data_IF_055281730237
#
_entry.id   IF_055281730237
#
_cell.length_a   1.000
_cell.length_b   1.000
_cell.length_c   1.000
_cell.angle_alpha   90.00
_cell.angle_beta   90.00
_cell.angle_gamma   90.00
#
_symmetry.space_group_name_H-M   'P 1'
#
loop_
_entity.id
_entity.type
_entity.pdbx_description
1 polymer ?
#
# COMPACT_ATOMS: atom_id res chain seq x y z
N UNK A 1 -73.68 -59.21 16.72
CA UNK A 1 -72.44 -58.13 16.64
C UNK A 1 -71.68 -58.21 15.29
N UNK A 2 -72.21 -57.76 14.43
CA UNK A 2 -71.50 -56.00 13.67
C UNK A 2 -70.49 -55.66 14.07
N UNK A 3 -69.29 -55.91 12.80
CA UNK A 3 -68.10 -55.03 12.34
C UNK A 3 -66.93 -55.21 12.98
N UNK A 4 -66.18 -55.95 11.99
CA UNK A 4 -64.43 -55.82 11.63
C UNK A 4 -64.59 -55.01 10.98
N UNK A 5 -64.18 -53.58 10.73
CA UNK A 5 -62.88 -53.07 10.41
C UNK A 5 -62.03 -52.78 9.50
N UNK A 6 -61.93 -52.34 8.42
CA UNK A 6 -61.19 -53.09 7.54
C UNK A 6 -60.19 -51.90 7.42
N UNK A 7 -58.75 -52.13 7.74
CA UNK A 7 -57.89 -51.00 7.78
C UNK A 7 -56.90 -50.59 6.67
N UNK A 8 -57.15 -49.84 6.09
CA UNK A 8 -56.67 -49.63 4.86
C UNK A 8 -55.46 -48.03 4.85
N UNK A 9 -54.49 -48.41 5.10
CA UNK A 9 -54.11 -46.63 4.90
C UNK A 9 -52.53 -47.23 4.72
N UNK A 10 -51.95 -46.72 3.92
CA UNK A 10 -50.76 -45.89 3.36
C UNK A 10 -49.46 -46.32 3.70
N UNK A 11 -48.73 -46.90 2.50
CA UNK A 11 -47.42 -46.87 1.98
C UNK A 11 -47.10 -45.23 1.72
N UNK A 12 -46.33 -44.49 2.79
CA UNK A 12 -45.80 -43.16 2.34
C UNK A 12 -43.70 -43.40 1.90
N UNK A 13 -44.22 -43.39 0.86
CA UNK A 13 -42.94 -43.78 -0.19
C UNK A 13 -41.89 -42.40 0.79
N UNK A 14 -41.15 -42.42 1.09
CA UNK A 14 -39.74 -41.21 1.40
C UNK A 14 -39.20 -41.33 -0.57
N UNK A 15 -39.15 -40.81 -1.05
CA UNK A 15 -38.70 -40.19 -2.24
C UNK A 15 -37.90 -38.87 -1.66
N UNK A 16 -37.00 -39.12 -0.32
CA UNK A 16 -36.01 -38.39 -0.05
C UNK A 16 -35.10 -38.36 -1.72
N UNK A 17 -35.56 -37.27 -2.28
CA UNK A 17 -34.36 -37.18 -4.15
C UNK A 17 -32.98 -36.60 -3.45
N UNK A 18 -31.88 -37.92 -3.60
CA UNK A 18 -30.53 -37.29 -4.03
C UNK A 18 -30.18 -36.48 -5.17
N UNK A 19 -30.24 -35.22 -4.94
CA UNK A 19 -30.30 -34.15 -6.22
C UNK A 19 -28.76 -34.06 -5.51
N UNK A 20 -27.31 -34.08 -5.75
CA UNK A 20 -26.59 -33.25 -5.17
C UNK A 20 -25.57 -34.42 -4.44
N UNK A 21 -24.69 -35.22 -5.36
CA UNK A 21 -23.22 -35.67 -4.74
C UNK A 21 -22.54 -35.42 -6.21
N UNK A 22 -22.71 -35.79 -7.66
CA UNK A 22 -21.50 -36.03 -8.53
C UNK A 22 -21.05 -34.70 -8.77
N UNK A 23 -21.79 -33.35 -8.80
CA UNK A 23 -20.98 -32.33 -8.34
C UNK A 23 -20.04 -31.68 -7.67
N UNK A 24 -20.09 -32.19 -5.98
CA UNK A 24 -19.69 -31.46 -5.26
C UNK A 24 -18.45 -32.58 -4.85
N UNK A 25 -18.41 -34.08 -5.49
CA UNK A 25 -17.49 -34.94 -5.43
C UNK A 25 -16.33 -34.60 -6.06
N UNK A 26 -16.41 -34.07 -6.87
CA UNK A 26 -15.31 -33.41 -8.42
C UNK A 26 -14.83 -31.89 -7.75
N UNK A 27 -15.70 -31.45 -7.43
CA UNK A 27 -15.13 -30.01 -6.60
C UNK A 27 -14.17 -30.33 -5.42
N UNK A 28 -14.63 -31.41 -4.73
CA UNK A 28 -13.54 -31.50 -3.40
C UNK A 28 -12.15 -32.10 -3.39
N UNK A 29 -12.30 -33.10 -4.75
CA UNK A 29 -10.80 -33.58 -5.37
C UNK A 29 -10.17 -32.90 -6.47
N UNK A 30 -10.70 -32.07 -6.91
CA UNK A 30 -9.84 -30.82 -7.09
C UNK A 30 -9.39 -29.72 -6.53
N UNK A 31 -10.29 -29.25 -5.22
CA UNK A 31 -9.51 -28.97 -4.68
C UNK A 31 -8.57 -29.53 -3.70
N UNK A 32 -8.46 -30.47 -3.79
CA UNK A 32 -7.65 -31.29 -2.65
C UNK A 32 -6.25 -31.40 -3.86
N UNK A 33 -6.45 -31.42 -4.82
CA UNK A 33 -5.30 -31.30 -5.90
C UNK A 33 -4.51 -30.41 -5.98
N UNK A 34 -5.40 -29.26 -5.85
CA UNK A 34 -4.74 -28.01 -5.93
C UNK A 34 -4.07 -27.54 -4.43
N UNK A 35 -4.52 -28.04 -3.36
CA UNK A 35 -4.32 -27.97 -1.89
C UNK A 35 -2.77 -28.78 -1.78
N UNK A 36 -2.79 -29.83 -2.12
CA UNK A 36 -1.60 -31.31 -2.34
C UNK A 36 -0.38 -29.94 -3.25
N UNK A 37 -0.69 -29.71 -4.15
CA UNK A 37 0.26 -28.84 -5.46
C UNK A 37 0.40 -27.86 -4.30
N UNK A 38 0.09 -26.85 -3.76
CA UNK A 38 0.38 -25.77 -3.23
C UNK A 38 1.38 -26.12 -1.80
N UNK A 39 0.47 -27.17 -1.35
CA UNK A 39 1.82 -27.71 -0.19
C UNK A 39 3.13 -28.36 -0.46
N UNK A 40 3.42 -28.95 -1.68
CA UNK A 40 4.21 -29.33 -2.69
C UNK A 40 5.25 -28.43 -2.80
N UNK A 41 4.79 -27.47 -3.63
CA UNK A 41 5.41 -25.72 -3.98
C UNK A 41 5.85 -25.28 -3.05
N UNK A 42 5.28 -25.15 -1.68
CA UNK A 42 5.88 -24.17 -0.62
C UNK A 42 6.91 -25.28 0.02
N UNK A 43 6.67 -26.49 -0.06
CA UNK A 43 7.99 -27.33 1.00
C UNK A 43 9.57 -27.05 -0.32
N UNK A 44 9.06 -26.98 -1.28
CA UNK A 44 10.04 -26.42 -2.25
C UNK A 44 10.17 -24.89 -2.47
N UNK A 45 9.64 -24.19 -1.55
CA UNK A 45 9.82 -22.88 -1.48
C UNK A 45 9.41 -21.80 -2.99
N UNK A 46 8.92 -22.59 -3.71
CA UNK A 46 8.50 -21.86 -4.70
C UNK A 46 7.14 -20.96 -4.31
N UNK A 47 7.08 -20.35 -3.37
CA UNK A 47 6.15 -19.41 -2.78
C UNK A 47 5.38 -18.94 -3.45
N UNK A 48 5.83 -18.21 -4.56
CA UNK A 48 4.55 -17.29 -5.66
C UNK A 48 4.08 -18.56 -6.06
N UNK A 49 4.18 -19.61 -6.34
CA UNK A 49 3.31 -20.64 -7.15
C UNK A 49 2.42 -21.48 -6.47
N UNK A 50 2.98 -21.26 -4.96
CA UNK A 50 2.00 -21.83 -4.37
C UNK A 50 0.68 -20.51 -3.55
N UNK A 51 1.56 -19.24 -3.30
CA UNK A 51 0.11 -18.98 -3.34
C UNK A 51 -0.91 -18.72 -4.47
N UNK A 52 -0.48 -18.81 -5.48
CA UNK A 52 -1.27 -19.00 -6.68
C UNK A 52 -2.55 -20.17 -6.99
N UNK A 53 -1.73 -21.74 -6.15
CA UNK A 53 -2.72 -22.33 -5.93
C UNK A 53 -3.48 -22.29 -5.15
N UNK A 54 -3.06 -22.31 -3.35
CA UNK A 54 -3.87 -21.79 -2.90
C UNK A 54 -5.40 -20.70 -2.70
N UNK A 55 -4.95 -19.37 -3.69
CA UNK A 55 -5.78 -18.80 -4.43
C UNK A 55 -6.65 -18.89 -5.29
N UNK A 56 -6.26 -20.08 -5.81
CA UNK A 56 -6.87 -20.58 -6.82
C UNK A 56 -8.38 -21.65 -5.67
N UNK A 57 -7.77 -22.41 -5.09
CA UNK A 57 -9.01 -23.00 -3.98
C UNK A 57 -9.85 -21.93 -3.77
N UNK A 58 -9.39 -21.34 -2.84
CA UNK A 58 -9.74 -20.07 -2.22
C UNK A 58 -11.00 -18.99 -3.33
N UNK A 59 -10.76 -18.68 -4.77
CA UNK A 59 -11.45 -18.57 -5.58
C UNK A 59 -12.95 -19.72 -5.70
N UNK A 60 -12.23 -20.13 -5.97
CA UNK A 60 -12.72 -21.20 -7.35
C UNK A 60 -13.94 -22.16 -6.42
N UNK A 61 -13.14 -22.67 -5.15
CA UNK A 61 -13.82 -24.18 -4.69
C UNK A 61 -14.46 -23.45 -3.14
N UNK A 62 -15.40 -22.64 -3.32
CA UNK A 62 -15.60 -21.82 -1.90
C UNK A 62 -16.51 -22.74 -1.23
N UNK A 63 -17.31 -23.75 -1.45
CA UNK A 63 -18.11 -24.86 -0.74
C UNK A 63 -17.13 -26.17 -0.28
N UNK A 64 -16.34 -26.05 -0.67
CA UNK A 64 -15.06 -27.31 -0.15
C UNK A 64 -14.45 -27.22 0.90
N UNK A 65 -14.36 -28.79 1.79
CA UNK A 65 -13.47 -28.34 3.49
C UNK A 65 -12.60 -27.73 3.29
N UNK A 66 -11.49 -27.76 2.37
CA UNK A 66 -10.24 -26.86 1.79
C UNK A 66 -10.62 -25.57 1.95
N UNK A 67 -11.44 -24.75 1.94
CA UNK A 67 -11.45 -23.21 1.29
C UNK A 67 -11.18 -22.39 2.62
N UNK A 68 -11.50 -22.92 3.55
CA UNK A 68 -10.80 -21.69 4.78
C UNK A 68 -9.53 -22.33 4.85
N UNK A 69 -8.77 -23.42 4.99
CA UNK A 69 -7.22 -23.06 5.03
C UNK A 69 -6.41 -22.82 4.06
N UNK A 70 -7.91 -23.07 2.62
CA UNK A 70 -6.62 -22.27 1.54
C UNK A 70 -6.82 -20.47 1.67
N UNK A 71 -7.95 -20.14 2.11
CA UNK A 71 -7.89 -18.69 2.98
C UNK A 71 -6.37 -18.38 3.61
N UNK A 72 -6.58 -18.67 4.60
CA UNK A 72 -5.76 -18.58 5.54
C UNK A 72 -4.57 -18.68 4.86
N UNK A 73 -3.82 -19.79 4.24
CA UNK A 73 -2.99 -20.23 3.73
C UNK A 73 -2.39 -19.09 2.44
N UNK A 74 -3.45 -18.48 1.88
CA UNK A 74 -3.21 -17.14 0.56
C UNK A 74 -2.91 -16.20 1.86
N UNK A 75 -3.47 -15.57 2.82
CA UNK A 75 -3.37 -14.47 3.30
C UNK A 75 -1.79 -14.88 4.28
N UNK A 76 -1.43 -15.77 4.68
CA UNK A 76 -0.28 -15.74 5.23
C UNK A 76 0.73 -15.87 3.98
N UNK A 77 0.72 -16.58 2.73
CA UNK A 77 2.15 -16.28 1.97
C UNK A 77 2.00 -14.63 1.29
N UNK A 78 0.42 -14.34 1.22
CA UNK A 78 0.79 -12.78 0.67
C UNK A 78 1.65 -12.45 1.94
N UNK A 79 1.56 -12.43 3.29
CA UNK A 79 2.30 -11.36 4.49
C UNK A 79 3.69 -12.24 4.29
N UNK A 80 4.35 -13.60 3.65
CA UNK A 80 5.48 -13.23 3.43
C UNK A 80 6.29 -12.83 2.91
N UNK A 81 7.66 -11.87 4.32
CA UNK A 81 8.74 -11.35 3.19
C UNK A 81 9.96 -12.24 2.22
N UNK A 82 9.63 -13.66 2.50
CA UNK A 82 10.54 -14.36 1.61
C UNK A 82 9.73 -14.71 0.71
N UNK A 83 8.14 -14.33 0.38
CA UNK A 83 7.93 -14.42 -0.67
C UNK A 83 7.52 -13.55 -1.98
N UNK A 84 8.71 -13.78 -3.00
CA UNK A 84 8.75 -12.62 -4.32
C UNK A 84 7.57 -12.08 -5.07
N UNK A 85 5.99 -12.98 -4.30
CA UNK A 85 4.92 -12.46 -4.47
C UNK A 85 4.39 -11.69 -3.23
N UNK A 86 4.73 -11.06 -2.53
CA UNK A 86 4.49 -10.53 -1.14
C UNK A 86 3.84 -9.16 -1.39
N UNK A 87 2.43 -9.10 -0.51
CA UNK A 87 1.70 -8.01 -0.88
C UNK A 87 0.92 -7.91 0.37
N UNK A 88 0.97 -7.03 1.12
CA UNK A 88 0.26 -6.72 2.24
C UNK A 88 -1.05 -6.57 2.16
N UNK A 89 -1.34 -5.56 0.86
CA UNK A 89 -2.74 -5.39 0.66
C UNK A 89 -3.45 -6.60 0.41
N UNK A 90 -2.97 -7.72 -0.37
CA UNK A 90 -3.77 -8.61 -0.79
C UNK A 90 -3.30 -9.37 0.24
N UNK A 91 -2.72 -9.51 1.48
CA UNK A 91 -2.71 -10.08 2.85
C UNK A 91 -3.80 -9.91 3.80
N UNK A 92 -4.11 -8.43 3.74
CA UNK A 92 -4.72 -7.85 4.82
C UNK A 92 -6.48 -8.17 4.10
N UNK A 93 -6.47 -8.33 3.16
CA UNK A 93 -7.74 -8.50 2.05
C UNK A 93 -8.01 -9.96 2.68
N UNK A 94 -7.42 -10.84 2.57
CA UNK A 94 -7.06 -12.53 3.04
C UNK A 94 -7.95 -12.69 3.96
N UNK A 95 -7.03 -12.13 5.26
CA UNK A 95 -7.25 -12.03 6.71
C UNK A 95 -8.43 -11.89 6.87
N UNK A 96 -8.78 -10.30 6.32
CA UNK A 96 -10.33 -9.73 6.52
C UNK A 96 -11.14 -11.07 6.45
N UNK A 97 -10.78 -11.34 5.42
CA UNK A 97 -12.58 -12.33 4.58
C UNK A 97 -11.77 -14.16 5.21
N UNK A 98 -10.80 -14.15 5.89
CA UNK A 98 -10.56 -15.22 7.09
C UNK A 98 -11.46 -15.40 8.27
N UNK A 99 -11.68 -14.07 8.65
CA UNK A 99 -12.17 -13.40 10.24
C UNK A 99 -13.57 -13.84 9.88
N UNK A 100 -14.30 -13.69 8.91
CA UNK A 100 -15.23 -13.74 8.37
C UNK A 100 -15.57 -15.05 9.02
N UNK A 101 -15.25 -16.15 8.20
CA UNK A 101 -15.16 -17.58 8.40
C UNK A 101 -15.28 -17.75 9.74
N UNK A 102 -15.44 -17.16 10.97
CA UNK A 102 -15.63 -17.43 12.30
C UNK A 102 -14.61 -18.74 13.04
N UNK A 103 -13.52 -18.58 12.90
CA UNK A 103 -12.11 -19.31 12.87
C UNK A 103 -12.42 -19.85 14.04
N UNK A 104 -11.55 -20.78 14.27
CA UNK A 104 -11.31 -20.94 16.07
C UNK A 104 -10.72 -19.76 16.98
N UNK A 105 -11.08 -19.86 18.54
CA UNK A 105 -11.03 -19.02 18.79
C UNK A 105 -9.30 -18.34 19.07
N UNK A 106 -8.35 -19.37 18.92
CA UNK A 106 -6.93 -19.27 19.26
C UNK A 106 -6.06 -18.06 17.44
N UNK A 107 -7.17 -18.98 16.45
CA UNK A 107 -7.29 -18.56 15.12
C UNK A 107 -7.43 -17.26 14.40
N UNK A 108 -8.40 -16.94 15.01
CA UNK A 108 -9.26 -15.42 14.90
C UNK A 108 -8.07 -14.52 15.77
N UNK A 109 -7.33 -15.11 16.65
CA UNK A 109 -6.70 -14.12 18.06
C UNK A 109 -5.38 -13.79 17.05
N UNK A 110 -4.71 -15.34 15.86
CA UNK A 110 -3.35 -14.85 15.34
C UNK A 110 -3.73 -14.30 14.17
N UNK A 111 -5.29 -14.44 13.45
CA UNK A 111 -5.67 -13.45 12.61
C UNK A 111 -5.65 -12.49 12.68
N UNK A 112 -6.10 -11.36 13.66
CA UNK A 112 -6.38 -10.13 14.14
C UNK A 112 -4.88 -9.07 14.62
N UNK A 113 -3.95 -10.22 14.71
CA UNK A 113 -2.82 -9.59 15.19
C UNK A 113 -2.36 -9.85 13.62
N UNK A 114 -2.38 -10.40 12.51
CA UNK A 114 -1.95 -10.23 11.10
C UNK A 114 -1.93 -8.95 10.66
N UNK A 115 -3.44 -8.51 10.92
CA UNK A 115 -4.79 -7.50 10.34
C UNK A 115 -3.80 -6.37 11.10
N UNK A 116 -3.89 -6.22 12.21
CA UNK A 116 -3.22 -5.11 13.31
C UNK A 116 -1.85 -4.69 12.04
N UNK A 117 -1.13 -5.83 12.44
CA UNK A 117 0.47 -5.77 11.88
C UNK A 117 0.35 -5.12 10.31
N UNK A 118 -0.37 -5.49 9.76
CA UNK A 118 -0.31 -5.07 8.05
C UNK A 118 -0.79 -3.38 8.13
N UNK A 119 -2.31 -3.39 8.76
CA UNK A 119 -2.24 -1.77 9.19
C UNK A 119 -1.45 -0.88 9.68
N UNK A 120 -0.94 -1.27 10.83
CA UNK A 120 0.50 -0.82 11.29
C UNK A 120 1.90 -0.31 9.95
N UNK A 121 1.76 -1.40 9.46
CA UNK A 121 2.94 -1.12 8.47
C UNK A 121 2.40 -0.06 7.24
N UNK A 122 0.95 -0.26 7.11
CA UNK A 122 0.42 0.49 5.60
C UNK A 122 0.52 1.90 6.52
N UNK A 123 -0.24 2.20 7.60
CA UNK A 123 0.19 3.54 7.64
C UNK A 123 1.82 4.12 8.18
N UNK A 124 2.75 3.18 8.78
CA UNK A 124 4.18 4.17 8.36
C UNK A 124 4.35 4.38 6.99
N UNK A 125 4.56 3.16 6.41
CA UNK A 125 4.96 3.80 4.58
C UNK A 125 3.93 4.77 4.47
N UNK A 126 2.61 4.66 4.56
CA UNK A 126 2.67 6.16 4.26
C UNK A 126 3.39 7.50 5.28
N UNK A 127 3.28 7.30 6.50
CA UNK A 127 3.94 8.51 6.90
C UNK A 127 5.43 8.70 6.81
N UNK A 128 6.12 7.54 5.78
CA UNK A 128 7.47 7.40 5.40
C UNK A 128 7.20 8.55 4.26
N UNK A 129 6.27 8.32 3.29
CA UNK A 129 6.28 8.64 2.09
C UNK A 129 6.02 10.13 1.85
N UNK A 130 4.81 10.09 2.90
CA UNK A 130 4.38 11.70 3.34
C UNK A 130 5.87 12.33 3.90
N UNK A 131 6.71 12.30 4.60
CA UNK A 131 8.25 12.80 5.19
C UNK A 131 8.76 12.83 3.88
N UNK A 132 9.08 11.98 3.28
CA UNK A 132 9.79 12.51 1.99
C UNK A 132 9.82 13.17 1.08
N UNK A 133 8.51 13.35 0.81
CA UNK A 133 7.76 14.48 0.15
C UNK A 133 8.01 15.38 0.67
N UNK A 134 8.19 16.15 1.49
CA UNK A 134 7.78 16.97 2.65
C UNK A 134 9.84 17.66 2.37
N UNK A 135 10.80 16.19 2.88
CA UNK A 135 12.26 16.72 2.57
C UNK A 135 12.52 17.05 0.89
N UNK A 136 11.52 16.55 -0.02
CA UNK A 136 12.26 16.88 -1.13
C UNK A 136 11.55 18.45 -1.63
N UNK A 137 10.40 18.55 -1.30
CA UNK A 137 10.49 19.98 -1.36
C UNK A 137 10.72 21.20 -0.52
N UNK A 138 11.38 20.75 0.91
CA UNK A 138 12.31 21.62 1.37
C UNK A 138 13.55 21.55 0.56
N UNK A 139 13.88 20.58 0.01
CA UNK A 139 15.61 21.05 -1.09
C UNK A 139 15.09 21.62 -1.76
N UNK A 140 14.09 21.71 -2.56
CA UNK A 140 13.96 22.51 -3.67
C UNK A 140 13.70 23.86 -3.46
N UNK A 141 13.39 24.32 -1.98
CA UNK A 141 12.79 25.71 -1.64
C UNK A 141 14.12 26.26 -1.55
N UNK A 142 15.27 25.27 -0.63
CA UNK A 142 16.28 25.68 0.39
C UNK A 142 17.02 26.17 -1.16
N UNK A 143 17.42 25.37 -2.73
CA UNK A 143 17.84 25.58 -3.48
C UNK A 143 17.53 26.74 -4.28
N UNK A 144 16.10 27.03 -4.35
CA UNK A 144 15.80 28.40 -4.85
C UNK A 144 16.04 29.35 -4.13
N UNK A 145 16.01 29.76 -2.99
CA UNK A 145 16.30 30.59 -1.91
C UNK A 145 17.86 30.70 -2.06
N UNK A 146 19.05 30.04 -2.37
CA UNK A 146 19.96 29.77 -2.30
C UNK A 146 20.48 30.77 -4.14
N UNK A 147 19.83 30.63 -4.53
CA UNK A 147 19.67 31.06 -6.21
C UNK A 147 19.49 32.64 -6.07
N UNK A 148 18.17 32.93 -5.11
CA UNK A 148 17.66 34.29 -5.32
C UNK A 148 18.44 34.95 -4.04
N UNK A 149 19.58 34.76 -3.29
CA UNK A 149 20.15 35.21 -2.67
C UNK A 149 21.83 35.68 -3.09
N UNK A 150 22.24 34.56 -4.28
CA UNK A 150 22.64 34.84 -5.33
C UNK A 150 22.94 35.96 -6.04
N UNK A 151 21.87 36.20 -6.54
CA UNK A 151 21.00 37.24 -7.95
C UNK A 151 20.96 38.40 -6.45
N UNK A 152 20.61 38.46 -5.36
CA UNK A 152 20.77 39.84 -4.33
C UNK A 152 22.26 40.17 -4.50
N UNK A 153 22.94 39.63 -3.85
CA UNK A 153 24.46 39.41 -3.53
C UNK A 153 25.08 40.42 -4.86
N UNK A 154 24.78 39.87 -5.88
CA UNK A 154 25.50 40.61 -7.29
C UNK A 154 24.75 41.41 -7.14
N UNK A 155 23.66 42.17 -7.26
CA UNK A 155 22.75 43.18 -7.22
C UNK A 155 23.74 44.16 -6.27
N UNK A 156 23.45 43.92 -4.79
CA UNK A 156 24.23 44.95 -4.15
C UNK A 156 25.76 45.19 -4.37
N UNK A 157 26.52 44.39 -5.13
CA UNK A 157 28.16 44.40 -5.23
C UNK A 157 27.97 45.59 -6.65
N UNK A 158 27.10 45.65 -7.50
CA UNK A 158 26.78 46.22 -8.65
C UNK A 158 26.07 47.53 -8.06
N UNK A 159 25.27 47.74 -7.40
CA UNK A 159 24.56 48.79 -6.71
C UNK A 159 26.26 49.77 -5.75
N UNK A 160 26.80 49.18 -5.06
CA UNK A 160 28.04 49.67 -4.02
C UNK A 160 29.47 49.99 -5.55
N UNK A 161 29.34 49.32 -6.84
CA UNK A 161 29.98 49.94 -7.71
C UNK A 161 29.79 51.37 -8.30
N UNK A 162 28.69 51.65 -8.53
CA UNK A 162 27.83 52.28 -8.91
C UNK A 162 27.81 53.52 -8.08
N UNK A 163 27.88 53.56 -6.85
CA UNK A 163 27.72 54.83 -5.79
C UNK A 163 29.31 55.19 -5.45
N UNK A 164 30.19 54.02 -5.65
CA UNK A 164 31.58 54.60 -5.53
C UNK A 164 31.99 55.27 -7.29
N UNK A 165 31.47 55.23 -8.38
CA UNK A 165 31.30 56.03 -9.62
C UNK A 165 30.62 57.21 -9.33
N UNK A 166 29.84 57.28 -8.53
CA UNK A 166 29.08 58.51 -8.63
C UNK A 166 29.57 59.60 -7.69
N UNK A 167 30.24 59.23 -6.66
CA UNK A 167 30.73 59.90 -5.73
C UNK A 167 31.89 60.30 -6.41
N UNK A 168 32.74 59.64 -6.99
CA UNK A 168 34.04 60.18 -8.10
C UNK A 168 33.40 61.02 -8.86
N UNK A 169 32.60 61.13 -9.64
CA UNK A 169 32.24 62.07 -10.42
C UNK A 169 31.75 63.16 -10.15
N UNK A 170 31.10 63.85 -8.76
CA UNK A 170 30.54 64.62 -7.60
C UNK A 170 31.72 65.27 -7.33
N UNK A 171 32.97 64.53 -7.13
CA UNK A 171 33.92 64.95 -6.88
C UNK A 171 34.88 65.68 -7.81
N UNK A 172 34.87 65.19 -9.21
CA UNK A 172 35.56 65.82 -9.95
C UNK A 172 34.43 67.30 -10.22
N UNK A 173 32.90 66.88 -10.40
CA UNK A 173 32.14 68.14 -10.02
C UNK A 173 32.74 69.31 -8.92
N UNK A 174 32.67 68.82 -8.11
CA UNK A 174 33.05 70.31 -6.79
C UNK A 174 34.47 70.51 -7.38
N UNK A 175 35.40 69.94 -7.44
CA UNK A 175 36.89 70.51 -8.04
C UNK A 175 36.93 71.11 -9.46
N UNK A 176 35.63 71.44 -10.28
CA UNK A 176 35.41 72.42 -11.10
C UNK A 176 34.73 73.43 -10.63
N UNK A 177 33.84 73.50 -9.80
CA UNK A 177 33.21 74.51 -9.24
C UNK A 177 34.11 75.27 -8.38
N UNK A 178 35.34 74.53 -7.68
CA UNK A 178 36.34 75.37 -6.83
C UNK A 178 37.04 76.33 -7.77
N UNK A 179 37.67 75.69 -9.00
CA UNK A 179 38.39 76.07 -9.67
C UNK A 179 37.63 77.45 -10.65
N UNK A 180 36.28 77.54 -10.96
CA UNK A 180 36.02 78.17 -11.48
C UNK A 180 35.63 79.73 -10.37
N UNK A 181 35.47 79.11 -9.12
CA UNK A 181 34.69 80.32 -8.34
C UNK A 181 36.19 81.17 -7.77
N UNK A 182 37.61 79.93 -7.86
CA UNK A 182 38.89 80.82 -7.74
C UNK A 182 38.97 81.77 -8.54
N UNK A 183 39.20 81.53 -9.83
CA UNK A 183 38.87 82.14 -11.15
C UNK A 183 37.83 83.55 -11.01
N UNK A 184 37.10 83.68 -10.51
CA UNK A 184 36.26 84.48 -10.53
C UNK A 184 36.33 85.72 -9.57
N UNK A 185 36.99 85.28 -8.31
CA UNK A 185 37.52 86.02 -7.10
C UNK A 185 39.36 86.88 -7.43
N UNK A 186 39.78 86.03 -8.28
CA UNK A 186 41.27 87.08 -9.08
C UNK A 186 40.67 87.55 -9.57
N UNK A 187 39.72 88.23 -10.78
CA UNK A 187 39.10 89.16 -11.52
C UNK A 187 38.51 90.38 -10.94
#
# INVERSE_FOLDING_TARGET
MRKGVVYVATLIAFLNGCKGTLGESDSESRAEYHMMLADSLETKRALREAVLEYKLVAELYPHTSYFPIAIRNTALLYSNPLNPAVDDSAALHWFEKYLDLAPSKEERTKAEIYVTMLRRITALQREISRRTGIADSLIVAARRLGIDLAARNRRILELEADLVKSNEELQKLREVDIRINQRKAKK
#
